data_IF_708575293018
#
_entry.id   IF_708575293018
#
_cell.length_a   1.000
_cell.length_b   1.000
_cell.length_c   1.000
_cell.angle_alpha   90.00
_cell.angle_beta   90.00
_cell.angle_gamma   90.00
#
_symmetry.space_group_name_H-M   'P 1'
#
loop_
_entity.id
_entity.type
_entity.pdbx_description
1 polymer ?
#
# COMPACT_ATOMS: atom_id res chain seq x y z
N UNK A 1 -12.57 -23.57 -4.68
CA UNK A 1 -12.48 -22.02 -4.03
C UNK A 1 -14.29 -21.51 -4.82
N UNK A 2 -14.89 -21.34 -3.35
CA UNK A 2 -16.35 -20.66 -3.87
C UNK A 2 -16.17 -19.32 -3.96
N UNK A 3 -15.81 -18.26 -4.92
CA UNK A 3 -16.01 -17.15 -5.30
C UNK A 3 -17.59 -16.68 -6.30
N UNK A 4 -18.07 -15.58 -4.96
CA UNK A 4 -19.01 -14.62 -5.76
C UNK A 4 -18.87 -13.74 -6.94
N UNK A 5 -19.65 -13.43 -8.13
CA UNK A 5 -19.28 -12.45 -8.83
C UNK A 5 -20.29 -11.60 -8.86
N UNK A 6 -20.24 -10.50 -8.24
CA UNK A 6 -21.20 -9.58 -8.35
C UNK A 6 -21.09 -8.53 -9.48
N UNK A 7 -21.51 -8.16 -10.00
CA UNK A 7 -21.83 -7.13 -11.18
C UNK A 7 -22.97 -5.91 -10.83
N UNK A 8 -22.45 -4.49 -10.87
CA UNK A 8 -23.29 -3.36 -10.72
C UNK A 8 -23.63 -2.98 -12.24
N UNK A 9 -24.64 -2.96 -12.57
CA UNK A 9 -25.48 -2.47 -14.32
C UNK A 9 -24.42 -1.20 -14.63
N UNK A 10 -24.42 0.16 -13.51
CA UNK A 10 -24.04 1.26 -13.86
C UNK A 10 -23.46 2.17 -12.93
N UNK A 11 -22.98 1.47 -11.86
CA UNK A 11 -22.22 1.97 -11.03
C UNK A 11 -20.72 1.62 -11.17
N UNK A 12 -20.03 1.96 -10.75
CA UNK A 12 -18.51 2.05 -10.72
C UNK A 12 -18.40 1.48 -9.39
N UNK A 13 -17.28 0.52 -8.78
CA UNK A 13 -17.43 -0.39 -7.66
C UNK A 13 -15.54 0.10 -7.50
N UNK A 14 -15.63 1.25 -6.46
CA UNK A 14 -14.02 1.83 -5.94
C UNK A 14 -12.67 0.46 -5.99
N UNK A 15 -11.98 1.00 -6.53
CA UNK A 15 -11.21 -0.40 -5.81
C UNK A 15 -10.56 -0.53 -4.58
N UNK A 16 -10.51 0.88 -4.18
CA UNK A 16 -10.31 0.60 -2.15
C UNK A 16 -11.33 0.28 -1.28
N UNK A 17 -12.40 -1.09 -2.34
CA UNK A 17 -12.88 -1.36 -1.08
C UNK A 17 -12.15 -2.89 -1.16
N UNK A 18 -11.43 -3.24 -1.86
CA UNK A 18 -10.15 -4.07 -1.72
C UNK A 18 -9.23 -3.70 -0.65
N UNK A 19 -9.33 -2.96 -0.17
CA UNK A 19 -8.62 -2.76 1.46
C UNK A 19 -9.03 -3.24 2.20
N UNK A 20 -10.77 -3.24 2.17
CA UNK A 20 -11.32 -3.30 3.75
C UNK A 20 -11.53 -4.93 4.29
N UNK A 21 -11.14 -5.88 3.23
CA UNK A 21 -10.46 -7.08 3.93
C UNK A 21 -12.33 -8.01 3.94
N UNK A 22 -13.02 -8.29 5.04
CA UNK A 22 -13.84 -8.60 5.68
C UNK A 22 -15.34 -7.88 5.17
N UNK A 23 -16.22 -8.28 4.19
CA UNK A 23 -17.78 -7.52 4.03
C UNK A 23 -18.27 -8.57 4.12
N UNK A 24 -19.72 -7.92 4.17
CA UNK A 24 -20.93 -8.82 4.09
C UNK A 24 -21.98 -8.40 3.40
N UNK A 25 -22.25 -9.21 2.69
CA UNK A 25 -23.30 -9.24 1.29
C UNK A 25 -24.82 -9.62 1.57
N UNK A 26 -25.32 -8.95 1.75
CA UNK A 26 -27.41 -9.05 1.77
C UNK A 26 -27.75 -9.33 0.46
N UNK A 27 -28.31 -11.02 0.43
CA UNK A 27 -28.91 -11.04 -0.50
C UNK A 27 -30.63 -11.48 -0.47
N UNK A 28 -31.20 -10.41 -1.19
CA UNK A 28 -32.85 -10.57 -1.06
C UNK A 28 -33.49 -11.07 -1.72
N UNK A 29 -34.36 -11.85 -1.25
CA UNK A 29 -35.12 -13.05 -1.89
C UNK A 29 -36.89 -12.88 -1.42
N UNK A 30 -37.37 -12.13 -2.57
CA UNK A 30 -38.51 -11.97 -1.60
C UNK A 30 -38.22 -10.86 0.18
N UNK A 31 -39.03 -11.68 0.87
CA UNK A 31 -39.61 -10.88 1.88
C UNK A 31 -37.71 -11.44 2.57
N UNK A 32 -36.87 -12.58 2.44
CA UNK A 32 -36.38 -13.10 2.78
C UNK A 32 -35.05 -12.31 2.77
N UNK A 33 -33.97 -12.67 3.41
CA UNK A 33 -32.57 -11.63 3.70
C UNK A 33 -31.71 -12.68 4.10
N UNK A 34 -30.53 -13.15 3.46
CA UNK A 34 -29.42 -13.59 3.97
C UNK A 34 -28.32 -13.15 3.36
N UNK A 35 -27.68 -13.07 4.74
CA UNK A 35 -26.60 -12.36 4.65
C UNK A 35 -24.89 -13.04 4.74
N UNK A 36 -23.98 -13.05 4.17
CA UNK A 36 -23.33 -13.62 3.92
C UNK A 36 -21.48 -13.05 4.45
N UNK A 37 -20.84 -13.12 4.92
CA UNK A 37 -19.59 -12.66 4.85
C UNK A 37 -18.46 -13.14 4.41
N UNK A 38 -18.10 -12.23 3.61
CA UNK A 38 -17.21 -12.37 2.18
C UNK A 38 -16.07 -11.66 2.83
N UNK A 39 -14.73 -12.36 1.71
CA UNK A 39 -13.30 -11.46 1.83
C UNK A 39 -13.23 -11.01 0.40
N UNK A 40 -13.06 -9.82 -0.14
CA UNK A 40 -13.40 -9.07 -1.24
C UNK A 40 -11.24 -9.82 -2.19
N UNK A 41 -11.63 -10.30 -2.70
CA UNK A 41 -10.52 -10.83 -3.98
C UNK A 41 -10.25 -9.81 -4.93
N UNK A 42 -11.08 -8.85 -5.60
CA UNK A 42 -11.03 -8.31 -6.56
C UNK A 42 -11.63 -7.26 -6.98
N UNK A 43 -11.47 -6.00 -7.61
CA UNK A 43 -12.75 -4.80 -8.04
C UNK A 43 -12.21 -4.65 -8.94
N UNK A 44 -12.78 -5.23 -10.38
CA UNK A 44 -12.69 -4.06 -11.72
C UNK A 44 -13.94 -3.40 -12.40
N UNK A 45 -13.34 -2.13 -12.75
CA UNK A 45 -14.51 -1.56 -12.89
C UNK A 45 -16.10 -1.34 -12.23
N UNK A 46 -17.01 -2.21 -12.90
CA UNK A 46 -18.35 -2.68 -12.81
C UNK A 46 -18.24 -3.85 -11.61
N UNK A 47 -17.13 -4.56 -11.78
CA UNK A 47 -17.07 -5.89 -11.37
C UNK A 47 -16.83 -5.75 -9.92
N UNK A 48 -17.29 -6.87 -9.04
CA UNK A 48 -16.70 -7.26 -7.63
C UNK A 48 -16.20 -8.98 -7.63
N UNK A 49 -15.30 -9.58 -7.10
CA UNK A 49 -14.99 -10.71 -7.35
C UNK A 49 -15.18 -10.97 -5.15
N UNK A 50 -15.26 -11.69 -4.66
CA UNK A 50 -15.67 -12.25 -3.09
C UNK A 50 -15.60 -13.60 -2.86
N UNK A 51 -14.62 -14.04 -2.39
CA UNK A 51 -14.62 -15.27 -1.97
C UNK A 51 -15.13 -15.27 -0.51
N UNK A 52 -15.94 -16.70 -0.70
CA UNK A 52 -16.78 -17.02 0.71
C UNK A 52 -15.85 -17.46 1.53
N UNK A 53 -15.91 -17.23 2.82
CA UNK A 53 -15.46 -17.86 4.28
C UNK A 53 -15.82 -19.17 4.42
N UNK A 54 -14.73 -19.84 4.58
CA UNK A 54 -15.13 -21.33 5.02
C UNK A 54 -16.42 -21.82 5.49
N UNK A 55 -16.51 -21.18 6.85
CA UNK A 55 -18.05 -20.88 7.12
C UNK A 55 -19.26 -20.35 6.51
N UNK A 56 -19.06 -19.87 5.43
CA UNK A 56 -20.37 -19.12 5.12
C UNK A 56 -21.09 -20.33 4.32
N UNK A 57 -22.28 -20.35 5.32
CA UNK A 57 -23.86 -21.23 4.40
C UNK A 57 -24.32 -20.70 3.72
N UNK A 58 -24.17 -20.78 2.71
CA UNK A 58 -25.07 -20.42 1.55
C UNK A 58 -25.89 -21.51 0.73
N UNK A 59 -26.48 -22.26 1.42
CA UNK A 59 -27.53 -23.51 0.85
C UNK A 59 -28.52 -23.45 0.80
N UNK A 60 -29.11 -21.87 1.56
CA UNK A 60 -30.42 -21.27 1.61
C UNK A 60 -30.38 -20.55 0.74
N UNK A 61 -29.77 -20.09 -0.05
CA UNK A 61 -29.53 -19.21 -1.07
C UNK A 61 -30.06 -19.67 -2.22
N UNK A 62 -30.86 -19.52 -3.19
CA UNK A 62 -31.37 -19.97 -4.65
C UNK A 62 -31.39 -18.55 -5.58
N UNK A 63 -30.10 -18.48 -6.08
CA UNK A 63 -29.25 -17.47 -6.71
C UNK A 63 -30.17 -16.81 -8.05
N UNK A 64 -31.05 -17.44 -8.40
CA UNK A 64 -31.76 -18.18 -9.45
C UNK A 64 -33.01 -16.86 -8.96
N UNK A 65 -33.35 -16.17 -8.12
CA UNK A 65 -34.08 -15.65 -7.41
C UNK A 65 -33.92 -14.42 -6.81
N UNK A 66 -32.37 -14.55 -6.67
CA UNK A 66 -32.36 -13.50 -5.91
C UNK A 66 -32.44 -11.74 -6.88
N UNK A 67 -32.99 -11.02 -6.39
CA UNK A 67 -33.54 -9.60 -6.74
C UNK A 67 -32.63 -8.38 -6.64
N UNK A 68 -32.06 -8.56 -5.63
CA UNK A 68 -31.01 -7.85 -4.97
C UNK A 68 -30.15 -8.11 -4.14
N UNK A 69 -28.64 -7.48 -4.44
CA UNK A 69 -27.90 -8.01 -3.65
C UNK A 69 -27.22 -6.78 -3.06
N UNK A 70 -27.33 -6.25 -1.98
CA UNK A 70 -26.19 -5.23 -0.81
C UNK A 70 -24.75 -5.54 -0.65
N UNK A 71 -24.05 -4.77 -1.12
CA UNK A 71 -23.11 -4.92 -0.28
C UNK A 71 -22.81 -4.36 1.31
N UNK A 72 -22.98 -4.58 2.06
CA UNK A 72 -22.53 -3.72 3.62
C UNK A 72 -20.98 -3.80 3.66
N UNK A 73 -20.49 -2.38 3.13
CA UNK A 73 -19.08 -1.91 3.03
C UNK A 73 -19.01 -1.91 4.90
N UNK A 74 -18.09 -2.97 5.46
CA UNK A 74 -17.81 -2.08 7.14
C UNK A 74 -17.74 -0.48 7.04
N UNK A 75 -18.05 0.25 7.91
CA UNK A 75 -18.03 1.95 7.47
C UNK A 75 -15.69 2.15 7.15
N UNK A 76 -15.78 2.95 6.21
CA UNK A 76 -14.78 3.41 6.19
C UNK A 76 -13.54 3.96 7.39
N UNK A 77 -14.77 4.61 8.27
CA UNK A 77 -14.36 4.60 9.71
C UNK A 77 -13.85 3.65 10.52
N UNK A 78 -14.01 2.60 10.07
CA UNK A 78 -13.90 1.38 11.32
C UNK A 78 -12.25 0.99 11.65
N UNK A 79 -11.29 1.26 10.02
CA UNK A 79 -10.14 1.63 10.61
C UNK A 79 -9.60 2.96 11.32
N UNK A 80 -10.34 4.09 10.83
CA UNK A 80 -9.96 5.44 12.01
C UNK A 80 -10.69 4.72 13.14
N UNK A 81 -11.70 4.49 13.89
CA UNK A 81 -12.23 3.88 14.99
C UNK A 81 -11.05 3.48 15.83
N UNK A 82 -10.38 2.07 14.73
CA UNK A 82 -9.37 0.92 15.65
C UNK A 82 -8.23 1.87 15.88
N UNK A 83 -8.02 2.65 15.01
CA UNK A 83 -6.99 3.28 15.10
C UNK A 83 -6.73 4.55 16.47
N UNK A 84 -7.51 5.03 16.42
CA UNK A 84 -8.31 5.64 17.66
C UNK A 84 -8.53 4.79 18.82
N UNK A 85 -8.78 3.94 18.72
CA UNK A 85 -8.63 2.73 20.21
C UNK A 85 -7.41 2.50 20.68
N UNK A 86 -6.81 2.43 19.34
CA UNK A 86 -5.15 1.74 19.50
C UNK A 86 -4.85 3.34 20.34
N UNK A 87 -4.40 4.32 20.11
CA UNK A 87 -3.95 5.52 20.77
C UNK A 87 -4.68 5.51 22.39
N UNK A 88 -5.68 5.14 22.61
CA UNK A 88 -6.25 5.48 23.77
C UNK A 88 -5.67 4.46 24.98
N UNK A 89 -5.05 3.41 24.01
CA UNK A 89 -4.52 2.60 24.95
C UNK A 89 -2.74 2.55 24.93
N UNK A 90 -2.08 3.68 24.49
CA UNK A 90 -0.94 3.98 24.92
C UNK A 90 -1.14 5.23 26.13
N UNK A 91 0.17 4.49 27.27
CA UNK A 91 0.17 5.25 28.05
C UNK A 91 1.49 6.32 27.76
N UNK A 92 1.05 7.67 27.80
CA UNK A 92 2.17 8.21 27.45
C UNK A 92 2.84 9.57 28.78
N UNK A 93 2.36 8.80 29.94
CA UNK A 93 2.52 9.34 30.74
C UNK A 93 4.61 8.85 31.30
N UNK A 94 5.01 8.09 30.55
CA UNK A 94 6.17 7.35 31.37
C UNK A 94 7.49 8.32 30.09
N UNK A 95 7.10 9.07 28.80
CA UNK A 95 7.96 8.39 27.67
C UNK A 95 8.25 10.13 27.18
N UNK A 96 8.37 10.52 28.81
CA UNK A 96 9.29 12.59 28.68
C UNK A 96 10.63 11.98 28.12
N UNK A 97 11.23 10.81 27.93
CA UNK A 97 12.37 10.85 27.24
C UNK A 97 12.65 10.08 25.86
N UNK A 98 11.97 10.32 25.13
CA UNK A 98 11.43 9.73 23.72
C UNK A 98 12.78 10.22 22.84
N UNK A 99 12.64 11.75 22.89
CA UNK A 99 13.66 12.51 22.37
C UNK A 99 14.93 12.09 21.84
N UNK A 100 15.59 11.21 22.64
CA UNK A 100 17.32 10.96 22.25
C UNK A 100 17.34 9.68 21.23
N UNK A 101 16.13 8.42 21.58
CA UNK A 101 16.25 7.24 21.20
C UNK A 101 16.20 7.08 19.80
N UNK A 102 14.77 7.98 19.06
CA UNK A 102 13.91 7.71 17.87
C UNK A 102 15.04 7.57 16.63
N UNK A 103 16.03 8.65 16.62
CA UNK A 103 16.37 9.49 15.63
C UNK A 103 17.76 8.61 14.88
N UNK A 104 18.16 7.90 15.89
CA UNK A 104 19.38 6.94 15.74
C UNK A 104 19.29 5.31 14.93
N UNK A 105 17.88 5.33 15.45
CA UNK A 105 17.01 4.01 14.99
C UNK A 105 16.23 4.03 13.32
N UNK A 106 15.95 5.27 13.18
CA UNK A 106 15.28 5.54 12.08
C UNK A 106 16.22 5.49 10.75
N UNK A 107 16.36 4.90 9.95
CA UNK A 107 16.94 5.24 8.65
C UNK A 107 15.57 6.15 7.83
N UNK A 108 16.13 6.82 6.88
CA UNK A 108 15.07 7.11 5.78
C UNK A 108 15.84 7.23 4.48
N UNK A 109 14.72 6.32 3.33
CA UNK A 109 15.32 5.89 1.84
C UNK A 109 14.63 6.69 1.34
N UNK A 110 14.93 7.85 0.51
CA UNK A 110 14.06 8.64 -0.15
C UNK A 110 14.57 8.04 -1.82
N UNK A 111 13.66 7.64 -2.56
CA UNK A 111 13.49 7.52 -3.70
C UNK A 111 12.02 7.37 -5.10
N UNK A 112 12.73 8.98 -5.50
CA UNK A 112 11.68 9.36 -6.68
C UNK A 112 10.98 8.62 -7.42
N UNK A 113 10.44 8.91 -8.28
CA UNK A 113 9.52 7.86 -9.13
C UNK A 113 10.36 7.09 -10.38
N UNK A 114 10.92 5.78 -10.29
CA UNK A 114 11.37 4.81 -11.14
C UNK A 114 12.80 4.66 -10.59
N UNK A 115 13.25 5.53 -8.98
CA UNK A 115 14.57 5.08 -8.91
C UNK A 115 15.08 3.56 -8.38
N UNK A 116 13.98 2.65 -8.53
CA UNK A 116 13.84 0.98 -7.76
C UNK A 116 13.63 0.88 -6.21
N UNK A 117 13.28 2.12 -5.13
CA UNK A 117 12.58 1.99 -4.39
C UNK A 117 12.33 0.37 -4.13
N UNK A 118 11.79 -0.14 -4.20
CA UNK A 118 10.92 -1.32 -3.87
C UNK A 118 12.63 -2.39 -3.96
N UNK A 119 12.80 -2.29 -5.67
CA UNK A 119 13.99 -3.11 -5.63
C UNK A 119 15.08 -2.77 -4.48
N UNK A 120 15.46 -2.06 -4.03
CA UNK A 120 16.48 -1.56 -2.67
C UNK A 120 16.13 -1.91 -1.86
N UNK A 121 14.56 -1.98 -1.28
CA UNK A 121 14.17 -2.49 -0.06
C UNK A 121 14.49 -3.82 -0.02
N UNK A 122 14.13 -4.70 -1.29
CA UNK A 122 14.54 -5.96 -1.19
C UNK A 122 15.74 -6.53 -0.96
N UNK A 123 16.42 -5.97 -1.97
CA UNK A 123 17.98 -6.25 -2.45
C UNK A 123 18.88 -5.52 -1.34
N UNK A 124 18.97 -4.58 -0.54
CA UNK A 124 19.89 -4.23 0.20
C UNK A 124 19.26 -3.68 1.46
N UNK A 125 17.70 -4.11 2.15
CA UNK A 125 17.92 -4.07 3.36
C UNK A 125 16.81 -5.22 3.58
N UNK A 126 15.76 -6.08 3.27
CA UNK A 126 15.08 -7.30 3.23
C UNK A 126 15.84 -8.38 3.16
N UNK A 127 16.35 -8.78 2.17
CA UNK A 127 17.01 -9.97 1.97
C UNK A 127 18.73 -9.92 2.97
N UNK A 128 19.60 -9.09 2.96
CA UNK A 128 20.55 -8.78 3.82
C UNK A 128 20.16 -9.73 5.41
N UNK A 129 18.94 -8.67 5.73
CA UNK A 129 18.75 -8.99 6.79
C UNK A 129 18.11 -10.17 7.20
N UNK A 130 17.52 -10.89 5.91
CA UNK A 130 16.88 -12.55 6.13
C UNK A 130 18.37 -13.53 6.37
N UNK A 131 19.33 -12.94 5.21
CA UNK A 131 20.71 -13.55 5.14
C UNK A 131 21.56 -14.11 6.52
N UNK A 132 21.29 -13.14 7.93
CA UNK A 132 21.98 -13.05 8.82
C UNK A 132 21.51 -14.39 9.61
N UNK A 133 22.81 -14.80 10.57
CA UNK A 133 22.48 -16.04 11.27
C UNK A 133 21.54 -15.66 12.38
N UNK A 134 20.93 -14.42 12.98
CA UNK A 134 20.45 -14.43 13.70
C UNK A 134 18.66 -14.37 13.73
N UNK A 135 17.84 -15.08 14.53
CA UNK A 135 16.27 -15.16 13.78
C UNK A 135 15.56 -13.83 14.00
N UNK A 136 15.67 -12.66 13.13
CA UNK A 136 15.48 -11.33 12.57
C UNK A 136 13.77 -11.74 12.46
N UNK A 137 12.85 -10.77 12.99
CA UNK A 137 11.72 -10.50 12.79
C UNK A 137 11.73 -9.41 12.04
N UNK A 138 11.25 -9.30 11.05
CA UNK A 138 10.58 -7.82 9.95
C UNK A 138 9.58 -7.51 9.60
N UNK A 139 8.92 -6.53 10.20
CA UNK A 139 7.61 -6.38 9.57
C UNK A 139 7.65 -5.39 8.47
N UNK A 140 6.51 -5.18 7.15
CA UNK A 140 6.54 -4.23 6.23
C UNK A 140 5.37 -4.31 6.36
N UNK A 141 5.24 -2.89 6.36
CA UNK A 141 4.16 -2.38 6.59
C UNK A 141 3.62 -0.75 4.87
N UNK A 142 2.70 -1.58 4.52
CA UNK A 142 2.64 -0.82 3.39
C UNK A 142 1.04 -0.21 3.16
N UNK A 143 1.19 1.21 2.43
CA UNK A 143 -0.33 1.92 2.63
C UNK A 143 -1.50 1.22 2.06
N UNK A 144 -1.11 0.12 1.07
CA UNK A 144 -2.34 -0.89 -0.08
C UNK A 144 -1.42 -2.15 -0.03
N UNK A 145 -2.81 -3.21 -0.46
CA UNK A 145 -2.27 -4.79 -0.49
C UNK A 145 -1.66 -5.03 -2.11
N UNK A 146 -2.08 -4.21 -3.04
CA UNK A 146 -1.08 -4.12 -4.34
C UNK A 146 0.42 -3.74 -4.03
N UNK A 147 0.86 -2.90 -3.18
CA UNK A 147 1.91 -1.92 -3.13
C UNK A 147 2.92 -3.64 -2.07
N UNK A 148 1.99 -4.42 -0.98
CA UNK A 148 2.66 -5.28 0.04
C UNK A 148 2.78 -6.60 -0.92
N UNK A 149 2.10 -6.91 -2.24
CA UNK A 149 1.99 -7.87 -3.44
C UNK A 149 3.39 -7.30 -4.17
N UNK A 150 3.17 -6.15 -4.99
CA UNK A 150 4.59 -5.79 -4.82
C UNK A 150 5.97 -6.28 -4.53
N UNK A 151 6.25 -5.91 -3.78
CA UNK A 151 7.35 -6.05 -2.75
C UNK A 151 7.54 -7.61 -2.39
N UNK A 152 6.34 -8.27 -2.22
CA UNK A 152 6.47 -9.74 -2.39
C UNK A 152 6.66 -10.18 -3.62
N UNK A 153 6.46 -10.17 -4.38
CA UNK A 153 7.29 -10.49 -5.98
C UNK A 153 8.36 -9.77 -6.08
N UNK A 154 8.82 -9.01 -6.12
CA UNK A 154 10.18 -8.27 -5.93
C UNK A 154 10.98 -8.81 -4.91
N UNK A 155 11.00 -9.51 -3.80
CA UNK A 155 11.64 -10.27 -2.84
C UNK A 155 12.20 -11.42 -3.81
N UNK A 156 10.69 -12.11 -4.01
CA UNK A 156 10.75 -13.62 -4.65
C UNK A 156 11.73 -13.58 -6.13
N UNK A 157 11.61 -12.37 -6.84
CA UNK A 157 12.54 -12.30 -8.12
C UNK A 157 13.65 -11.88 -7.83
N UNK A 158 13.89 -11.43 -6.82
CA UNK A 158 15.54 -11.01 -6.03
C UNK A 158 16.15 -12.13 -5.62
N UNK A 159 15.79 -12.90 -5.30
CA UNK A 159 16.23 -14.82 -4.44
C UNK A 159 16.87 -15.24 -6.11
N UNK A 160 16.31 -14.96 -6.94
CA UNK A 160 16.64 -16.03 -8.58
C UNK A 160 17.18 -17.52 -8.55
N UNK A 161 16.15 -17.88 -8.07
CA UNK A 161 16.22 -19.09 -8.21
C UNK A 161 16.33 -19.76 -6.53
N UNK A 162 16.68 -19.33 -5.24
CA UNK A 162 16.86 -19.33 -4.75
C UNK A 162 15.43 -19.62 -3.39
N UNK A 163 14.69 -20.95 -3.18
CA UNK A 163 13.49 -21.01 -2.67
C UNK A 163 13.50 -20.75 -1.39
N UNK A 164 15.00 -20.48 -0.40
CA UNK A 164 15.05 -20.44 1.02
C UNK A 164 14.27 -18.99 1.20
N UNK A 165 13.66 -18.29 0.54
CA UNK A 165 12.53 -17.34 1.04
C UNK A 165 10.92 -17.66 1.37
N UNK A 166 10.95 -19.39 1.40
CA UNK A 166 9.71 -19.93 1.98
C UNK A 166 10.00 -20.28 3.45
N UNK A 167 10.77 -20.43 3.56
CA UNK A 167 11.24 -20.49 4.95
C UNK A 167 11.04 -18.82 6.24
N UNK A 168 10.89 -18.26 5.24
CA UNK A 168 10.90 -16.67 6.27
C UNK A 168 9.79 -15.68 5.26
N UNK A 169 9.64 -15.45 4.38
CA UNK A 169 8.43 -14.89 3.44
C UNK A 169 7.20 -15.05 4.02
N UNK A 170 6.36 -14.12 4.72
CA UNK A 170 5.29 -14.03 4.92
C UNK A 170 4.50 -12.86 4.00
N UNK A 171 3.39 -13.37 3.57
CA UNK A 171 2.05 -12.17 3.34
C UNK A 171 0.94 -12.05 3.84
N UNK A 172 0.98 -11.55 4.55
CA UNK A 172 0.32 -11.88 5.51
C UNK A 172 -1.40 -10.66 5.03
N UNK A 173 -2.67 -11.35 5.25
CA UNK A 173 -3.74 -10.71 4.88
C UNK A 173 -4.44 -11.23 3.35
N UNK A 174 -5.03 -10.38 2.62
CA UNK A 174 -5.76 -10.49 1.59
C UNK A 174 -4.90 -10.14 0.08
N UNK A 175 -4.71 -10.97 -0.72
CA UNK A 175 -4.19 -10.33 -2.30
C UNK A 175 -5.42 -10.91 -3.44
N UNK A 176 -4.66 -9.99 -4.07
CA UNK A 176 -5.93 -10.09 -5.65
C UNK A 176 -4.62 -10.57 -6.64
N UNK A 177 -3.94 -11.19 -6.08
CA UNK A 177 -2.86 -11.50 -7.32
C UNK A 177 -2.85 -13.30 -7.58
N UNK A 178 -3.06 -13.40 -8.42
CA UNK A 178 -3.86 -14.84 -8.19
C UNK A 178 -2.38 -15.70 -8.15
N UNK A 179 -0.95 -15.26 -8.92
CA UNK A 179 -0.08 -16.19 -8.81
C UNK A 179 0.54 -15.87 -7.24
N UNK A 180 1.14 -15.02 -6.07
CA UNK A 180 0.76 -15.20 -5.04
C UNK A 180 0.33 -15.63 -3.65
N UNK A 181 -1.23 -15.73 -4.46
CA UNK A 181 -2.48 -17.00 -3.73
C UNK A 181 -1.59 -17.83 -3.45
N UNK A 182 -1.31 -18.27 -4.35
CA UNK A 182 -1.19 -20.00 -5.22
C UNK A 182 0.59 -20.03 -4.39
N UNK A 183 1.31 -19.71 -3.93
CA UNK A 183 2.54 -19.55 -3.61
C UNK A 183 2.71 -19.96 -2.39
N UNK A 184 1.32 -20.08 -1.66
CA UNK A 184 1.77 -20.15 -0.25
C UNK A 184 2.24 -19.74 0.57
N UNK A 185 2.61 -18.20 0.08
CA UNK A 185 3.60 -17.84 1.22
C UNK A 185 2.20 -16.59 1.92
N UNK A 186 1.21 -16.59 1.14
CA UNK A 186 -0.42 -15.41 1.47
C UNK A 186 -0.71 -16.19 2.77
N UNK A 187 -0.38 -15.73 3.58
CA UNK A 187 -1.28 -16.62 4.86
C UNK A 187 -2.53 -15.45 5.76
N UNK A 188 -3.65 -16.13 6.25
CA UNK A 188 -4.44 -15.34 6.98
C UNK A 188 -4.42 -15.24 8.85
N UNK A 189 -5.41 -14.95 9.47
CA UNK A 189 -5.28 -15.20 10.80
C UNK A 189 -5.01 -16.82 11.38
N UNK A 190 -5.85 -17.75 10.52
CA UNK A 190 -5.33 -18.92 11.09
C UNK A 190 -3.51 -19.78 11.26
N UNK A 191 -2.72 -18.88 10.64
CA UNK A 191 -1.13 -18.94 10.53
C UNK A 191 -0.62 -18.87 12.29
N UNK A 192 0.11 -19.70 12.06
CA UNK A 192 1.17 -19.60 13.47
C UNK A 192 2.04 -19.19 13.60
N UNK A 193 2.36 -17.82 13.40
CA UNK A 193 3.52 -16.91 13.03
C UNK A 193 4.89 -17.69 13.90
N UNK A 194 4.68 -18.53 14.88
CA UNK A 194 6.00 -18.77 15.88
C UNK A 194 6.12 -19.88 15.34
N UNK A 195 6.08 -20.71 14.17
CA UNK A 195 6.13 -21.80 13.73
C UNK A 195 7.79 -21.32 12.69
N UNK A 196 7.80 -19.94 12.57
CA UNK A 196 8.69 -19.20 12.16
C UNK A 196 9.20 -18.09 12.25
N UNK A 197 10.01 -18.35 13.22
CA UNK A 197 11.01 -17.81 14.33
C UNK A 197 11.85 -16.79 13.30
N UNK A 198 12.36 -16.87 12.62
CA UNK A 198 12.76 -15.91 11.73
C UNK A 198 11.96 -15.41 10.41
N UNK A 199 11.25 -14.45 10.50
CA UNK A 199 10.17 -14.32 9.18
C UNK A 199 10.33 -12.29 9.09
N UNK A 200 10.36 -12.24 7.60
CA UNK A 200 9.43 -10.95 7.29
C UNK A 200 8.08 -11.34 6.31
N UNK A 201 7.59 -10.54 7.71
CA UNK A 201 6.05 -10.52 7.78
C UNK A 201 5.89 -9.36 6.79
N UNK A 202 4.62 -9.18 5.59
CA UNK A 202 4.75 -7.88 4.92
C UNK A 202 3.14 -7.88 4.97
N UNK A 203 2.24 -6.61 5.18
CA UNK A 203 1.15 -6.49 5.30
C UNK A 203 0.81 -4.89 5.06
N UNK A 204 -0.38 -3.96 5.03
CA UNK A 204 -0.93 -2.85 5.13
C UNK A 204 -0.82 -2.13 6.62
N UNK A 205 -0.12 -1.38 6.33
CA UNK A 205 0.06 -0.66 7.95
C UNK A 205 -1.40 -0.25 8.51
N UNK A 206 -2.85 -0.36 7.86
CA UNK A 206 -3.90 -0.52 8.42
C UNK A 206 -3.92 -1.33 9.37
N UNK A 207 -3.79 -2.42 9.00
CA UNK A 207 -3.79 -4.02 9.80
C UNK A 207 -3.09 -3.88 11.23
N UNK A 208 -1.69 -3.11 11.43
CA UNK A 208 -1.12 -3.34 12.32
C UNK A 208 -1.95 -2.91 13.84
N UNK A 209 -2.63 -1.83 13.59
CA UNK A 209 -3.65 -1.69 14.79
C UNK A 209 -4.57 -2.26 15.34
N UNK A 210 -5.04 -3.54 14.30
CA UNK A 210 -6.21 -4.23 15.06
C UNK A 210 -6.33 -5.83 14.76
N UNK A 211 -5.13 -5.81 13.54
CA UNK A 211 -5.26 -7.17 12.83
C UNK A 211 -4.38 -8.55 14.16
N UNK A 212 -4.18 -9.32 13.90
CA UNK A 212 -3.95 -10.60 14.76
C UNK A 212 -3.71 -11.62 14.32
N UNK A 213 -2.82 -12.76 14.68
CA UNK A 213 -3.18 -14.28 14.42
C UNK A 213 -3.63 -14.88 15.49
N UNK A 214 -4.04 -15.98 15.31
CA UNK A 214 -5.46 -16.96 16.24
C UNK A 214 -5.17 -18.42 15.48
N UNK A 215 -3.96 -19.01 15.57
CA UNK A 215 -3.46 -20.49 14.87
C UNK A 215 -4.89 -21.38 15.77
N UNK A 216 -5.03 -21.21 17.13
CA UNK A 216 -5.79 -21.86 18.05
C UNK A 216 -6.83 -21.40 18.50
N UNK A 217 -8.34 -21.75 18.33
CA UNK A 217 -9.49 -21.10 18.89
C UNK A 217 -8.91 -21.19 20.50
N UNK A 218 -8.04 -22.14 21.34
CA UNK A 218 -8.00 -22.01 22.37
C UNK A 218 -6.85 -21.27 23.23
N UNK A 219 -6.17 -20.77 22.48
CA UNK A 219 -5.14 -19.46 22.48
C UNK A 219 -5.76 -18.05 22.42
N UNK A 220 -4.87 -17.31 23.17
CA UNK A 220 -4.72 -15.83 22.51
C UNK A 220 -4.15 -15.53 21.67
N UNK A 221 -4.82 -14.41 21.09
CA UNK A 221 -4.81 -13.80 19.85
C UNK A 221 -3.58 -13.05 19.96
N UNK A 222 -2.89 -13.81 18.73
CA UNK A 222 -1.20 -12.72 18.70
C UNK A 222 -1.45 -11.59 18.14
N UNK A 223 -1.86 -10.30 18.58
CA UNK A 223 -1.75 -8.79 17.82
C UNK A 223 -0.27 -8.25 17.12
N UNK A 224 -0.42 -8.17 15.71
CA UNK A 224 0.65 -7.63 15.55
C UNK A 224 1.38 -6.40 16.11
N UNK A 225 0.67 -5.73 16.68
CA UNK A 225 1.07 -4.28 17.58
C UNK A 225 1.93 -5.38 18.98
N UNK A 226 1.57 -6.25 19.47
CA UNK A 226 2.16 -7.01 20.44
C UNK A 226 3.39 -7.80 20.14
N UNK A 227 3.36 -7.97 19.04
CA UNK A 227 4.90 -9.05 18.57
C UNK A 227 5.73 -8.55 18.46
N UNK A 228 7.12 -8.86 18.92
CA UNK A 228 7.95 -8.02 19.11
C UNK A 228 8.60 -8.26 17.45
N UNK A 229 8.85 -7.12 16.82
CA UNK A 229 10.11 -6.88 15.84
C UNK A 229 11.34 -6.42 15.83
N UNK A 230 12.22 -6.85 15.08
CA UNK A 230 13.43 -6.29 15.36
C UNK A 230 13.70 -5.21 14.57
N UNK A 231 12.94 -5.06 13.12
CA UNK A 231 12.94 -4.07 12.13
C UNK A 231 11.47 -3.88 11.67
N UNK A 232 11.29 -2.56 11.73
CA UNK A 232 10.19 -2.15 10.83
C UNK A 232 10.09 -1.24 9.53
N UNK A 233 9.75 -1.78 8.77
CA UNK A 233 9.66 -0.93 7.40
C UNK A 233 8.24 -0.94 6.94
N UNK A 234 8.13 0.66 6.57
CA UNK A 234 7.36 1.49 6.01
C UNK A 234 7.84 1.64 4.73
N UNK A 235 7.07 1.06 3.60
CA UNK A 235 7.41 1.59 2.49
C UNK A 235 6.06 2.60 1.81
N UNK A 236 6.49 3.35 1.27
CA UNK A 236 5.32 4.53 0.38
C UNK A 236 4.64 5.55 1.54
N UNK A 237 5.80 5.23 2.43
CA UNK A 237 5.25 6.62 3.89
C UNK A 237 4.90 8.01 3.14
N UNK A 238 5.24 8.34 2.33
CA UNK A 238 4.49 9.62 1.64
C UNK A 238 3.02 9.38 1.65
N UNK A 239 2.34 8.53 1.22
CA UNK A 239 1.00 8.16 1.03
C UNK A 239 0.21 7.92 2.26
N UNK A 240 0.65 7.70 3.60
CA UNK A 240 0.64 6.91 4.87
C UNK A 240 0.21 8.51 5.88
N UNK A 241 -0.47 8.33 6.21
CA UNK A 241 -1.36 9.19 7.23
C UNK A 241 -0.09 9.03 8.56
N UNK A 242 0.21 10.59 9.24
CA UNK A 242 0.82 10.86 10.21
C UNK A 242 0.92 9.99 11.59
N UNK A 243 -0.61 10.27 11.88
CA UNK A 243 -1.03 9.22 12.75
C UNK A 243 -0.78 7.79 12.67
N UNK A 244 -0.66 7.61 11.68
CA UNK A 244 -0.30 5.80 11.45
C UNK A 244 0.64 5.27 11.58
N UNK A 245 1.62 5.97 11.10
CA UNK A 245 3.15 6.07 11.25
C UNK A 245 3.29 6.35 12.79
N UNK A 246 3.32 7.76 13.44
CA UNK A 246 3.06 7.80 14.72
C UNK A 246 2.65 6.70 15.49
N UNK A 247 1.93 6.47 15.36
CA UNK A 247 1.22 4.70 16.23
C UNK A 247 2.15 3.88 16.56
N UNK A 248 2.91 3.44 14.77
CA UNK A 248 3.83 2.24 14.77
C UNK A 248 4.72 2.76 15.39
N UNK A 249 5.15 3.82 15.03
CA UNK A 249 6.69 4.32 15.87
C UNK A 249 6.55 3.90 17.21
N UNK A 250 5.31 4.58 17.93
CA UNK A 250 5.15 5.23 19.32
C UNK A 250 5.36 3.59 20.12
N UNK A 251 4.33 2.82 19.37
CA UNK A 251 3.83 1.55 19.86
C UNK A 251 5.32 0.27 19.63
N UNK A 252 6.08 0.65 19.05
CA UNK A 252 7.29 -0.20 18.87
C UNK A 252 8.87 0.44 18.57
N UNK A 253 8.71 1.76 19.84
CA UNK A 253 9.75 2.12 20.20
C UNK A 253 11.21 1.86 20.04
N UNK A 254 11.52 0.32 20.78
CA UNK A 254 12.50 -0.25 20.93
C UNK A 254 12.90 -1.06 19.43
N UNK A 255 12.35 -1.01 18.16
CA UNK A 255 12.45 -1.49 17.00
C UNK A 255 13.14 -0.46 16.36
N UNK A 256 13.86 -1.19 15.09
CA UNK A 256 14.23 -0.53 14.27
C UNK A 256 13.81 -0.14 13.22
N UNK A 257 14.09 1.18 12.61
CA UNK A 257 13.04 1.68 11.54
C UNK A 257 13.50 1.59 10.30
N UNK A 258 12.74 1.88 9.11
CA UNK A 258 13.38 1.86 8.17
C UNK A 258 12.07 2.46 7.26
N UNK A 259 11.71 3.71 6.72
CA UNK A 259 10.74 4.45 6.42
C UNK A 259 11.23 5.00 4.65
N UNK A 260 10.86 4.26 4.14
CA UNK A 260 10.77 4.78 2.90
C UNK A 260 9.55 5.14 1.71
N UNK A 261 9.88 6.29 0.97
CA UNK A 261 9.22 6.64 0.26
C UNK A 261 9.46 7.82 -0.37
N UNK A 262 9.11 8.84 -1.00
CA UNK A 262 8.71 10.15 -2.06
C UNK A 262 8.26 11.38 -1.42
N UNK A 263 8.59 12.21 -0.43
CA UNK A 263 8.17 13.17 -0.11
C UNK A 263 7.63 14.23 -0.99
N UNK A 264 7.71 14.12 -2.19
CA UNK A 264 7.07 15.28 -3.68
C UNK A 264 5.83 14.38 -4.15
N UNK A 265 5.66 12.85 -3.91
CA UNK A 265 4.58 12.11 -4.39
C UNK A 265 3.17 12.28 -3.35
N UNK A 266 2.26 11.39 -4.04
CA UNK A 266 0.97 11.78 -3.69
C UNK A 266 0.70 11.70 -2.35
N UNK A 267 0.22 12.85 -1.40
CA UNK A 267 0.14 13.30 -0.09
C UNK A 267 -0.88 12.34 0.28
N UNK A 268 -1.25 11.93 2.18
CA UNK A 268 -2.54 11.04 2.26
C UNK A 268 -3.69 11.70 2.10
N UNK A 269 -4.46 11.22 2.25
CA UNK A 269 -5.94 11.97 2.33
C UNK A 269 -6.21 12.16 3.71
N UNK A 270 -6.59 13.35 3.94
CA UNK A 270 -6.96 14.02 5.47
C UNK A 270 -7.81 14.91 5.40
N UNK A 271 -8.95 14.67 6.04
CA UNK A 271 -9.87 15.83 6.40
C UNK A 271 -9.30 16.62 7.89
N UNK A 272 -8.30 16.24 8.06
CA UNK A 272 -7.56 17.42 9.31
C UNK A 272 -7.06 18.47 8.60
N UNK A 273 -7.32 19.80 8.60
CA UNK A 273 -6.79 21.05 8.19
C UNK A 273 -5.32 20.73 8.53
N UNK A 274 -4.86 20.82 9.56
CA UNK A 274 -3.30 21.00 10.31
C UNK A 274 -2.41 20.02 9.46
N UNK A 275 -3.31 18.49 8.87
CA UNK A 275 -2.35 17.67 8.12
C UNK A 275 -2.93 17.71 6.75
N UNK A 276 -3.75 18.57 6.14
CA UNK A 276 -4.05 18.34 5.21
C UNK A 276 -2.28 18.92 4.18
N UNK A 277 -1.91 17.81 3.14
CA UNK A 277 -0.92 18.25 2.38
C UNK A 277 0.21 18.11 3.60
N UNK A 278 0.20 17.17 4.61
CA UNK A 278 1.38 16.74 5.40
C UNK A 278 1.60 15.42 5.42
N UNK A 279 2.99 15.16 5.52
CA UNK A 279 3.37 13.58 5.04
C UNK A 279 4.39 13.67 6.25
N UNK A 280 4.96 12.66 6.44
CA UNK A 280 6.36 12.35 7.37
C UNK A 280 7.59 12.84 7.12
N UNK A 281 8.14 12.87 6.05
CA UNK A 281 8.74 13.92 5.29
C UNK A 281 8.18 15.06 5.32
N UNK A 282 7.65 15.74 5.87
CA UNK A 282 7.13 17.29 6.28
C UNK A 282 7.41 17.41 7.79
N UNK A 283 6.99 16.73 8.28
CA UNK A 283 7.04 16.78 10.03
C UNK A 283 8.39 16.50 10.13
N UNK A 284 9.41 15.60 9.82
CA UNK A 284 10.74 15.66 10.25
C UNK A 284 11.87 16.90 9.17
N UNK A 285 11.13 17.24 8.54
CA UNK A 285 12.04 19.00 7.82
C UNK A 285 12.64 17.87 6.27
N UNK A 286 12.22 16.94 6.66
CA UNK A 286 13.33 15.67 5.33
C UNK A 286 13.05 16.02 3.84
N UNK A 287 12.01 16.94 3.47
CA UNK A 287 11.28 17.66 2.29
C UNK A 287 11.86 18.29 1.62
N UNK A 288 13.50 18.93 1.95
CA UNK A 288 14.36 19.48 1.80
C UNK A 288 15.77 18.90 1.46
N UNK A 289 15.39 17.87 0.70
CA UNK A 289 16.80 16.72 0.67
C UNK A 289 17.83 17.83 -0.38
N UNK A 290 17.66 18.28 -0.81
CA UNK A 290 18.90 19.44 -1.40
C UNK A 290 19.64 20.05 -0.30
N UNK A 291 19.25 20.41 0.21
CA UNK A 291 20.45 21.16 1.52
C UNK A 291 20.09 20.64 3.02
N UNK A 292 21.35 19.36 2.84
CA UNK A 292 21.22 19.03 4.16
C UNK A 292 22.06 19.58 5.32
N UNK A 293 22.60 20.68 5.42
CA UNK A 293 22.75 21.85 5.95
C UNK A 293 21.19 22.33 6.92
N UNK A 294 20.71 21.83 6.92
CA UNK A 294 19.49 22.43 7.50
C UNK A 294 18.58 21.55 8.11
N UNK A 295 18.55 20.33 8.08
CA UNK A 295 17.95 19.07 8.41
C UNK A 295 17.86 19.09 9.92
N UNK A 296 17.13 19.32 11.01
CA UNK A 296 17.31 19.47 12.33
C UNK A 296 17.49 18.34 13.24
N UNK A 297 17.40 17.36 12.67
CA UNK A 297 17.59 15.57 13.45
C UNK A 297 18.88 14.90 12.25
N UNK A 298 19.61 14.61 12.83
CA UNK A 298 20.67 13.62 11.84
C UNK A 298 19.88 12.13 11.43
N UNK A 299 19.40 11.83 11.27
CA UNK A 299 18.79 10.89 10.62
C UNK A 299 19.99 10.31 9.61
N UNK A 300 19.74 8.96 9.64
CA UNK A 300 20.59 7.97 8.44
C UNK A 300 19.81 8.20 7.22
N UNK A 301 19.88 8.64 5.88
CA UNK A 301 18.95 9.09 5.02
C UNK A 301 20.32 8.28 3.53
N UNK A 302 19.83 7.34 2.96
CA UNK A 302 20.08 6.93 1.43
C UNK A 302 19.02 7.88 0.77
N UNK A 303 19.59 8.07 -0.59
CA UNK A 303 19.07 8.97 -1.66
C UNK A 303 19.35 8.10 -2.81
N UNK A 304 18.44 7.79 -3.46
CA UNK A 304 17.90 7.09 -4.60
C UNK A 304 18.17 8.14 -5.76
N UNK A 305 19.28 8.48 -6.45
CA UNK A 305 19.22 9.49 -7.51
C UNK A 305 18.70 9.08 -9.11
N UNK A 306 19.37 7.66 -9.42
CA UNK A 306 19.54 6.91 -10.27
C UNK A 306 18.02 6.65 -10.88
N UNK A 307 17.13 7.12 -11.81
CA UNK A 307 15.95 6.59 -12.06
C UNK A 307 16.13 5.81 -13.38
N UNK A 308 15.39 4.41 -13.66
CA UNK A 308 15.22 3.69 -14.53
C UNK A 308 13.98 3.28 -15.63
N UNK A 309 13.24 4.59 -15.51
CA UNK A 309 11.53 3.85 -15.91
C UNK A 309 11.74 4.83 -17.21
N UNK A 310 12.09 6.33 -16.97
CA UNK A 310 11.98 7.38 -18.29
C UNK A 310 13.36 7.43 -18.72
N UNK A 311 13.31 7.52 -20.39
CA UNK A 311 14.31 8.35 -21.21
C UNK A 311 14.68 9.83 -20.49
N UNK A 312 15.83 10.60 -20.84
CA UNK A 312 16.23 11.42 -20.34
C UNK A 312 15.37 12.79 -20.69
N UNK A 313 14.97 13.26 -22.17
CA UNK A 313 13.75 13.90 -22.27
C UNK A 313 12.67 13.99 -21.03
N UNK A 314 12.16 13.12 -20.97
CA UNK A 314 11.12 12.46 -20.32
C UNK A 314 11.69 13.02 -18.56
N UNK A 315 12.28 12.09 -18.57
CA UNK A 315 12.86 12.59 -16.88
C UNK A 315 13.80 13.66 -16.72
N UNK A 316 14.00 14.36 -17.32
CA UNK A 316 14.31 16.03 -17.12
C UNK A 316 13.21 16.78 -16.65
N UNK A 317 12.28 16.28 -17.15
CA UNK A 317 11.18 17.62 -17.10
C UNK A 317 10.56 16.98 -15.24
N UNK A 318 10.46 16.18 -14.95
CA UNK A 318 9.91 15.62 -13.42
C UNK A 318 11.54 15.95 -12.71
N UNK A 319 12.44 15.90 -13.34
CA UNK A 319 13.45 15.99 -12.20
C UNK A 319 13.82 17.63 -11.58
N UNK A 320 13.62 18.53 -13.12
CA UNK A 320 13.73 19.90 -12.77
C UNK A 320 12.57 20.58 -12.50
N UNK A 321 11.44 20.18 -12.10
CA UNK A 321 10.45 21.05 -11.93
C UNK A 321 9.96 20.28 -10.10
N UNK A 322 10.53 19.34 -9.75
CA UNK A 322 10.57 18.38 -8.47
C UNK A 322 11.73 18.39 -7.58
N UNK A 323 12.41 17.92 -8.33
CA UNK A 323 13.64 17.54 -7.77
C UNK A 323 15.00 18.45 -7.86
N UNK A 324 14.88 19.84 -8.22
CA UNK A 324 16.01 20.12 -8.85
C UNK A 324 17.29 20.17 -9.26
N UNK A 325 16.29 18.91 -10.69
CA UNK A 325 17.66 18.60 -11.29
C UNK A 325 18.67 17.18 -10.88
N UNK A 326 18.70 16.81 -10.36
CA UNK A 326 19.74 15.88 -9.13
C UNK A 326 19.47 14.47 -9.70
N UNK A 327 17.89 14.25 -10.07
CA UNK A 327 18.20 12.67 -10.80
C UNK A 327 18.65 12.78 -12.11
N UNK A 328 19.66 11.19 -11.96
CA UNK A 328 20.20 10.86 -13.40
C UNK A 328 19.37 9.17 -13.93
N UNK A 329 19.89 9.70 -15.14
CA UNK A 329 18.84 8.54 -15.82
C UNK A 329 19.84 7.60 -16.53
N UNK A 330 19.27 6.12 -16.15
CA UNK A 330 19.71 5.39 -16.69
C UNK A 330 19.93 4.75 -17.98
N UNK A 331 18.37 4.99 -18.86
CA UNK A 331 17.97 4.84 -19.96
C UNK A 331 18.28 5.74 -20.89
N UNK A 332 18.32 5.31 -22.44
CA UNK A 332 19.17 6.80 -23.24
C UNK A 332 18.38 7.08 -24.16
N UNK A 333 18.25 8.28 -24.27
CA UNK A 333 17.32 8.82 -25.84
C UNK A 333 16.69 7.68 -27.10
N UNK A 334 17.88 6.73 -27.32
CA UNK A 334 17.78 6.10 -28.45
C UNK A 334 16.91 4.55 -28.19
N UNK A 335 16.41 4.73 -26.68
CA UNK A 335 15.48 4.02 -26.38
C UNK A 335 14.08 4.15 -26.23
N UNK A 336 13.57 5.90 -26.89
CA UNK A 336 12.52 6.07 -27.05
C UNK A 336 12.11 5.89 -28.18
N UNK A 337 10.82 5.32 -28.05
CA UNK A 337 9.64 5.05 -29.25
C UNK A 337 9.01 6.11 -29.77
N UNK A 338 9.10 6.75 -30.95
CA UNK A 338 8.34 8.24 -31.46
C UNK A 338 7.08 7.29 -31.21
N UNK A 339 6.31 7.93 -31.31
CA UNK A 339 4.86 8.25 -31.78
C UNK A 339 4.72 8.36 -33.39
N UNK A 340 4.36 7.72 -33.86
CA UNK A 340 3.64 7.94 -34.68
C UNK A 340 2.50 7.82 -35.87
N UNK A 341 1.78 9.29 -35.83
CA UNK A 341 0.51 8.98 -35.96
C UNK A 341 0.37 9.85 -37.68
N UNK A 342 0.03 9.99 -38.53
CA UNK A 342 -0.20 10.12 -39.90
C UNK A 342 -0.51 11.60 -39.55
N UNK A 343 0.39 12.41 -40.47
CA UNK A 343 -0.16 13.73 -40.66
C UNK A 343 -0.04 14.87 -39.12
N UNK A 344 0.41 14.10 -38.29
CA UNK A 344 1.06 14.55 -37.02
C UNK A 344 2.60 14.67 -36.44
N UNK A 345 3.11 15.98 -36.58
CA UNK A 345 4.39 15.61 -36.24
C UNK A 345 4.64 16.02 -34.53
N UNK A 346 5.05 14.87 -33.98
CA UNK A 346 4.82 15.04 -32.80
C UNK A 346 6.51 15.25 -31.89
N UNK A 347 6.56 15.71 -31.20
CA UNK A 347 8.31 15.48 -30.31
C UNK A 347 8.51 14.66 -29.48
N UNK A 348 9.31 14.42 -28.44
CA UNK A 348 9.36 13.87 -27.52
C UNK A 348 8.27 14.21 -26.43
N UNK A 349 7.81 16.02 -25.82
CA UNK A 349 7.07 16.38 -25.33
C UNK A 349 6.13 17.74 -25.97
N UNK A 350 4.67 16.87 -25.87
CA UNK A 350 3.86 17.81 -26.93
C UNK A 350 2.95 18.28 -25.75
N UNK A 351 2.74 20.05 -26.20
CA UNK A 351 1.45 20.57 -25.19
C UNK A 351 0.49 20.74 -26.43
N UNK A 352 -0.61 19.97 -25.65
CA UNK A 352 -1.91 20.22 -26.91
C UNK A 352 -2.86 21.59 -26.25
N UNK A 353 -3.18 22.67 -26.69
CA UNK A 353 -3.73 23.38 -26.44
C UNK A 353 -5.54 22.96 -26.98
N UNK A 354 -6.10 22.24 -25.98
CA UNK A 354 -7.28 22.29 -26.51
C UNK A 354 -8.26 23.77 -26.44
N UNK A 355 -8.93 24.39 -26.94
CA UNK A 355 -9.77 25.34 -26.96
C UNK A 355 -11.26 24.97 -26.47
N UNK A 356 -11.45 24.88 -25.11
CA UNK A 356 -12.80 24.25 -24.74
C UNK A 356 -13.21 25.44 -24.43
N UNK A 357 -13.44 26.43 -24.55
CA UNK A 357 -14.30 27.86 -24.38
C UNK A 357 -15.01 27.56 -26.17
N UNK A 358 -14.56 26.82 -27.21
CA UNK A 358 -15.27 26.50 -28.54
C UNK A 358 -16.16 25.64 -28.31
N UNK A 359 -16.50 24.91 -27.70
CA UNK A 359 -17.07 23.74 -27.16
C UNK A 359 -18.22 23.75 -26.46
N UNK A 360 -19.02 24.60 -26.33
CA UNK A 360 -19.55 24.80 -24.91
C UNK A 360 -21.03 23.57 -24.47
N UNK A 361 -20.78 22.89 -26.11
CA UNK A 361 -21.43 20.91 -25.02
C UNK A 361 -20.67 20.19 -24.67
N UNK A 362 -18.89 20.60 -24.60
CA UNK A 362 -18.54 19.75 -23.91
C UNK A 362 -18.30 20.27 -22.29
N UNK A 363 -19.07 21.19 -21.65
CA UNK A 363 -18.99 21.64 -20.37
C UNK A 363 -19.90 21.62 -19.82
N UNK A 364 -21.32 20.89 -20.43
CA UNK A 364 -21.86 19.77 -19.31
C UNK A 364 -21.23 18.70 -18.75
N UNK A 365 -21.46 19.00 -17.44
CA UNK A 365 -20.77 18.17 -16.26
C UNK A 365 -20.52 16.62 -16.34
N UNK A 366 -21.95 16.39 -17.15
CA UNK A 366 -22.02 14.89 -16.93
C UNK A 366 -21.66 14.27 -18.52
N UNK A 367 -21.10 15.35 -19.65
CA UNK A 367 -20.51 15.11 -21.07
C UNK A 367 -19.02 14.98 -21.02
N UNK A 368 -18.51 15.73 -19.87
CA UNK A 368 -17.19 16.29 -19.80
C UNK A 368 -16.35 14.90 -18.92
N UNK A 369 -17.34 14.49 -18.10
CA UNK A 369 -16.58 13.06 -17.33
C UNK A 369 -17.29 11.52 -18.34
N UNK A 370 -17.62 11.88 -19.14
CA UNK A 370 -18.11 10.51 -20.72
C UNK A 370 -17.06 10.84 -21.74
N UNK A 371 -16.62 11.92 -21.32
CA UNK A 371 -15.44 11.87 -22.39
C UNK A 371 -13.39 11.91 -22.24
N UNK A 372 -13.75 11.99 -20.90
CA UNK A 372 -12.47 11.96 -20.23
C UNK A 372 -12.67 10.20 -20.07
N UNK A 373 -13.40 10.21 -19.21
CA UNK A 373 -13.72 8.41 -19.03
C UNK A 373 -13.30 7.42 -20.24
N UNK A 374 -13.89 7.70 -21.22
CA UNK A 374 -13.23 7.04 -22.64
C UNK A 374 -12.22 6.55 -22.76
N UNK A 375 -11.22 7.53 -22.62
CA UNK A 375 -9.75 7.68 -22.93
C UNK A 375 -8.47 7.53 -22.14
N UNK A 376 -8.90 6.70 -21.01
CA UNK A 376 -7.80 6.15 -20.07
C UNK A 376 -8.51 4.65 -19.71
#
# INVERSE_FOLDING_TARGET
>A
ERILVLKHPNRYIPQSIEDIGDMQIRFYHGDETVTVTVEVVNVKEYTLRAKLKKSADISGIDFTKVSRAVIDIKNPVFILEELRKAFYQLNFEDDYNLQQNLTDKIRFIFGPPGTGKTTFLATNEIIPLMQQEEALKVLVLTPTNKAADVLTKRIIEKMDGDESYYNWLLRFGTTGDSELENSGLVVDKSFDIRTKPKNTTITTIARFAYDYFHPDEHQDRLHLKFLDWDYIIIDEASMITIASIAYVLYQKKDSNFIIAGDPFQIQPITQIEQWKDMNIYEMVQLNKFVDPVTIPHQFDIVNLQKQYRSVPTIGNVFSHFTYNGILEHHRSEAEQKPLNIPGLDFKDINIIKFPVQKFESIYKPNTLNTVLNKNY
#
